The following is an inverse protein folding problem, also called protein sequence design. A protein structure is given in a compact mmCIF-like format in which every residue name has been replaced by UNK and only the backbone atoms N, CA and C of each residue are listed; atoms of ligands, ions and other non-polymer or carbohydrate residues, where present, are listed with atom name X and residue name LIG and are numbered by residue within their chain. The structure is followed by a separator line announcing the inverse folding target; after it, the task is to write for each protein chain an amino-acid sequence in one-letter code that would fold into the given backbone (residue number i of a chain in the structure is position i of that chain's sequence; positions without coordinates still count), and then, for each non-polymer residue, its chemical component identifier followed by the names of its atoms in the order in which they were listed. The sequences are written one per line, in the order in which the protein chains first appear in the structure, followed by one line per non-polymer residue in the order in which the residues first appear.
data_IF_550341722960
#
_entry.id   IF_550341722960
#
_cell.length_a   1.000
_cell.length_b   1.000
_cell.length_c   1.000
_cell.angle_alpha   90.00
_cell.angle_beta   90.00
_cell.angle_gamma   90.00
#
_symmetry.space_group_name_H-M   'P 1'
#
loop_
_entity.id
_entity.type
_entity.pdbx_description
1 polymer ?
#
# COMPACT_ATOMS: atom_id res chain seq x y z
N UNK A 1 -15.61 -13.06 3.39
CA UNK A 1 -15.59 -13.09 5.37
C UNK A 1 -13.82 -14.13 5.31
N UNK A 2 -13.71 -13.45 6.50
CA UNK A 2 -12.61 -14.78 7.13
C UNK A 2 -13.04 -15.02 8.21
N UNK A 3 -13.26 -15.75 9.01
CA UNK A 3 -13.68 -16.70 10.48
C UNK A 3 -12.24 -16.90 11.17
N UNK A 4 -12.20 -16.43 12.42
CA UNK A 4 -11.49 -16.91 13.45
C UNK A 4 -12.28 -17.40 14.88
N UNK A 5 -11.45 -18.68 14.99
CA UNK A 5 -12.43 -19.34 16.20
C UNK A 5 -11.36 -19.38 17.53
N UNK A 6 -11.04 -18.69 18.53
CA UNK A 6 -10.36 -18.90 19.77
C UNK A 6 -10.94 -19.19 20.75
N UNK A 7 -10.36 -20.20 21.58
CA UNK A 7 -11.00 -20.74 23.09
C UNK A 7 -10.51 -19.57 24.50
N UNK A 8 -11.39 -18.75 24.66
CA UNK A 8 -11.53 -18.05 25.63
C UNK A 8 -11.48 -19.28 27.12
N UNK A 9 -10.74 -19.16 27.64
CA UNK A 9 -10.97 -20.10 29.59
C UNK A 9 -11.33 -19.49 30.22
N UNK A 10 -12.74 -19.24 30.04
CA UNK A 10 -14.08 -18.27 31.11
C UNK A 10 -13.61 -19.06 32.62
N UNK A 11 -12.37 -17.89 33.34
CA UNK A 11 -12.41 -18.74 34.73
C UNK A 11 -13.98 -18.28 35.54
N UNK A 12 -14.79 -19.04 36.19
CA UNK A 12 -16.18 -18.60 36.32
C UNK A 12 -16.07 -18.04 37.85
N UNK A 13 -16.39 -16.40 37.73
CA UNK A 13 -16.95 -16.01 38.76
C UNK A 13 -17.39 -14.75 38.59
N UNK A 14 -18.65 -14.41 38.78
CA UNK A 14 -19.22 -13.08 38.35
C UNK A 14 -20.03 -12.44 37.03
N UNK A 15 -20.85 -12.50 36.95
CA UNK A 15 -21.61 -11.55 35.74
C UNK A 15 -20.94 -10.49 35.51
N UNK A 16 -20.62 -9.74 34.98
CA UNK A 16 -20.73 -8.40 34.70
C UNK A 16 -20.27 -7.95 33.19
N UNK A 17 -20.93 -7.38 32.21
CA UNK A 17 -20.83 -7.04 30.65
C UNK A 17 -19.54 -6.64 30.95
N UNK A 18 -18.24 -7.74 30.72
CA UNK A 18 -17.17 -6.86 30.26
C UNK A 18 -17.28 -6.85 28.66
N UNK A 19 -17.41 -5.06 28.46
CA UNK A 19 -16.99 -4.79 27.28
C UNK A 19 -15.58 -5.21 26.91
N UNK A 20 -15.53 -6.29 26.27
CA UNK A 20 -14.34 -6.59 25.54
C UNK A 20 -14.17 -6.08 24.25
N UNK A 21 -13.72 -5.02 24.45
CA UNK A 21 -12.90 -3.90 22.93
C UNK A 21 -12.11 -4.70 22.47
N UNK A 22 -12.61 -5.81 21.40
CA UNK A 22 -11.59 -6.28 20.60
C UNK A 22 -11.32 -4.87 19.13
N UNK A 23 -10.12 -4.53 19.27
CA UNK A 23 -9.53 -3.81 18.08
C UNK A 23 -8.66 -4.61 17.11
N UNK A 24 -8.84 -5.20 16.04
CA UNK A 24 -7.84 -5.37 15.51
C UNK A 24 -7.96 -4.74 14.10
N UNK A 25 -6.54 -4.17 13.53
CA UNK A 25 -5.30 -5.08 13.06
C UNK A 25 -4.10 -4.55 12.42
N UNK A 26 -2.76 -4.86 12.73
CA UNK A 26 -1.31 -4.78 11.98
C UNK A 26 -2.09 -5.67 10.71
N UNK A 27 -1.87 -4.94 9.54
CA UNK A 27 -1.92 -5.72 8.32
C UNK A 27 0.08 -5.46 7.52
N UNK A 28 0.25 -6.57 7.58
CA UNK A 28 0.81 -6.72 6.47
C UNK A 28 0.89 -6.86 5.45
N UNK A 29 1.48 -6.07 4.39
CA UNK A 29 1.46 -6.31 3.01
C UNK A 29 2.89 -7.01 2.91
N UNK A 30 2.28 -8.08 2.04
CA UNK A 30 3.72 -8.81 1.28
C UNK A 30 4.17 -8.15 0.51
N UNK A 31 5.00 -7.35 0.32
CA UNK A 31 5.59 -6.35 -1.03
C UNK A 31 6.24 -7.51 -1.64
N UNK A 32 5.69 -8.12 -2.91
CA UNK A 32 6.25 -8.58 -3.90
C UNK A 32 7.64 -7.55 -4.56
N UNK A 33 8.78 -7.86 -4.35
CA UNK A 33 9.45 -7.05 -5.41
C UNK A 33 8.99 -6.78 -6.31
N UNK A 34 9.35 -5.17 -7.11
CA UNK A 34 9.26 -4.89 -8.38
C UNK A 34 7.23 -4.48 -8.45
N UNK A 35 6.79 -5.13 -7.50
CA UNK A 35 5.20 -4.63 -7.61
C UNK A 35 4.72 -3.08 -7.34
N UNK A 36 5.73 -2.33 -6.62
CA UNK A 36 5.56 -0.93 -5.99
C UNK A 36 6.89 -0.48 -6.63
N UNK A 37 6.27 0.71 -7.36
CA UNK A 37 7.70 1.62 -7.35
C UNK A 37 7.47 3.41 -6.65
N UNK A 38 8.76 3.57 -6.67
CA UNK A 38 8.67 5.11 -5.90
C UNK A 38 8.99 5.97 -6.32
N UNK A 39 8.14 7.15 -6.90
CA UNK A 39 8.41 8.37 -7.74
C UNK A 39 9.17 9.36 -6.83
N UNK A 40 10.32 9.68 -6.62
CA UNK A 40 10.72 10.63 -5.25
C UNK A 40 11.49 11.98 -6.23
N UNK A 41 11.13 13.03 -5.63
CA UNK A 41 12.22 14.58 -5.87
C UNK A 41 13.69 14.44 -5.93
N UNK A 42 14.28 14.48 -7.23
CA UNK A 42 15.36 14.61 -7.38
C UNK A 42 16.25 16.19 -7.21
N UNK A 43 15.63 17.08 -7.30
CA UNK A 43 15.85 18.39 -7.13
C UNK A 43 15.66 19.29 -8.72
N UNK A 44 16.01 20.37 -8.54
CA UNK A 44 15.79 21.21 -9.74
C UNK A 44 17.03 20.62 -10.79
N UNK A 45 16.06 20.65 -11.92
CA UNK A 45 17.13 20.81 -13.04
C UNK A 45 17.63 22.37 -13.46
N UNK A 46 18.65 22.31 -14.32
CA UNK A 46 18.53 23.71 -15.06
C UNK A 46 17.73 24.24 -15.84
N UNK A 47 17.46 25.55 -14.87
CA UNK A 47 16.80 26.67 -15.29
C UNK A 47 15.44 26.52 -15.07
N UNK A 48 15.12 25.64 -14.20
CA UNK A 48 13.90 25.44 -13.47
C UNK A 48 13.68 26.40 -12.43
N UNK A 49 12.56 27.29 -12.73
CA UNK A 49 11.73 28.08 -11.19
C UNK A 49 10.35 27.32 -11.18
N UNK A 50 10.19 27.03 -10.12
CA UNK A 50 8.86 26.38 -9.49
C UNK A 50 7.71 25.86 -10.13
N UNK A 51 8.38 24.93 -11.42
CA UNK A 51 7.23 24.54 -12.27
C UNK A 51 7.70 22.81 -12.01
N UNK A 52 7.08 22.51 -10.80
CA UNK A 52 7.39 20.89 -10.63
C UNK A 52 6.15 20.22 -10.50
N UNK A 53 5.79 19.28 -11.21
CA UNK A 53 4.50 18.49 -10.90
C UNK A 53 4.31 17.69 -9.76
N UNK A 54 3.50 18.29 -8.71
CA UNK A 54 3.71 17.46 -7.77
C UNK A 54 3.41 16.04 -7.55
N UNK A 55 1.90 15.79 -8.66
CA UNK A 55 1.05 14.97 -8.91
C UNK A 55 2.05 13.49 -9.72
N UNK A 56 3.32 13.76 -10.22
CA UNK A 56 4.41 12.59 -10.74
C UNK A 56 5.02 11.92 -9.76
N UNK A 57 4.87 12.37 -8.02
CA UNK A 57 5.45 11.95 -6.84
C UNK A 57 4.66 10.88 -6.58
N UNK A 58 5.15 9.78 -5.83
CA UNK A 58 4.54 9.07 -4.67
C UNK A 58 4.27 7.53 -5.39
N UNK A 59 4.04 6.45 -4.74
CA UNK A 59 4.06 5.33 -4.92
C UNK A 59 2.99 4.83 -6.58
N UNK A 60 3.97 3.98 -7.41
CA UNK A 60 2.78 3.50 -8.67
C UNK A 60 3.24 2.02 -8.38
N UNK A 61 1.97 1.43 -8.64
CA UNK A 61 1.50 0.19 -8.23
C UNK A 61 1.61 -0.75 -9.73
N UNK A 62 1.79 -1.98 -9.87
CA UNK A 62 1.70 -2.83 -10.74
C UNK A 62 0.54 -3.08 -11.74
N UNK A 63 0.33 -2.37 -13.25
CA UNK A 63 -0.70 -2.53 -13.90
C UNK A 63 -0.87 -2.77 -14.85
N UNK A 64 0.35 -3.67 -15.06
CA UNK A 64 0.55 -4.70 -16.08
C UNK A 64 1.31 -4.66 -17.11
N UNK A 65 1.02 -5.55 -17.95
CA UNK A 65 2.67 -5.55 -18.92
C UNK A 65 2.46 -4.76 -20.51
N UNK A 66 2.90 -3.83 -21.21
CA UNK A 66 2.81 -3.93 -22.37
C UNK A 66 4.29 -3.26 -23.20
N UNK A 67 4.53 -3.94 -24.53
CA UNK A 67 5.76 -3.65 -24.93
C UNK A 67 6.48 -4.75 -24.45
N UNK A 68 6.18 -6.23 -24.02
CA UNK A 68 6.81 -6.63 -23.46
C UNK A 68 7.49 -6.32 -21.75
N UNK A 69 7.50 -4.83 -21.62
CA UNK A 69 7.75 -4.90 -20.11
C UNK A 69 6.72 -4.20 -19.31
N UNK A 70 6.83 -4.23 -17.91
CA UNK A 70 5.97 -4.24 -16.73
C UNK A 70 5.45 -2.52 -17.18
N UNK A 71 4.38 -1.78 -16.66
CA UNK A 71 4.43 -0.63 -16.18
C UNK A 71 3.82 -0.75 -15.08
N UNK A 72 3.32 0.59 -14.90
CA UNK A 72 3.11 0.65 -13.02
C UNK A 72 2.27 2.06 -13.23
N UNK A 73 1.06 2.23 -12.38
CA UNK A 73 0.68 3.09 -12.33
C UNK A 73 0.22 4.05 -11.01
N UNK A 74 0.15 5.43 -11.00
CA UNK A 74 0.10 6.00 -9.53
C UNK A 74 -1.38 6.32 -9.35
N UNK A 75 -2.06 6.99 -8.12
CA UNK A 75 -3.59 7.27 -7.77
C UNK A 75 -3.77 8.35 -8.70
N UNK A 76 -2.79 8.98 -9.20
CA UNK A 76 -3.14 10.38 -9.71
C UNK A 76 -2.70 10.60 -11.24
N UNK A 77 -3.18 9.21 -11.63
CA UNK A 77 -3.47 8.71 -13.67
C UNK A 77 -1.95 8.86 -14.20
N UNK A 78 -0.85 8.77 -13.79
CA UNK A 78 0.47 8.68 -14.42
C UNK A 78 1.00 7.43 -14.09
N UNK A 79 1.92 6.98 -15.75
CA UNK A 79 2.29 6.04 -15.64
C UNK A 79 3.62 5.82 -15.28
N UNK A 80 4.68 4.90 -15.05
CA UNK A 80 5.86 4.73 -15.41
C UNK A 80 5.67 3.58 -16.30
N UNK A 81 6.41 3.74 -17.29
CA UNK A 81 6.32 2.51 -18.79
C UNK A 81 7.69 2.64 -19.48
N UNK A 82 7.75 1.84 -20.39
CA UNK A 82 9.02 1.65 -21.43
C UNK A 82 8.13 2.03 -22.74
N UNK A 83 8.71 2.77 -23.66
CA UNK A 83 8.75 2.78 -25.11
C UNK A 83 10.06 3.42 -26.00
N UNK A 84 9.82 3.31 -27.21
CA UNK A 84 11.22 3.49 -27.93
C UNK A 84 12.69 3.37 -27.10
N UNK A 85 13.28 2.86 -26.69
CA UNK A 85 14.11 2.55 -25.72
C UNK A 85 14.57 3.38 -24.52
N UNK A 86 13.60 3.97 -24.34
CA UNK A 86 12.92 4.74 -23.11
C UNK A 86 12.45 4.70 -22.04
N UNK A 87 12.73 5.19 -20.66
CA UNK A 87 11.84 4.34 -19.85
C UNK A 87 11.04 6.29 -19.56
N UNK A 88 9.77 6.20 -19.50
CA UNK A 88 8.96 7.39 -19.36
C UNK A 88 8.27 7.72 -18.61
N UNK A 89 8.06 8.70 -17.37
CA UNK A 89 6.66 9.02 -16.50
C UNK A 89 5.79 10.08 -17.31
N UNK A 90 4.54 9.83 -17.14
CA UNK A 90 3.54 10.53 -17.99
C UNK A 90 2.33 10.00 -18.17
N UNK A 91 1.16 10.95 -18.23
CA UNK A 91 0.05 10.87 -17.81
C UNK A 91 -0.51 9.80 -19.41
N UNK A 92 -0.66 9.25 -20.09
CA UNK A 92 -0.77 8.73 -20.99
C UNK A 92 0.12 7.33 -21.05
N UNK A 93 -0.10 6.25 -20.96
CA UNK A 93 0.64 4.77 -21.63
C UNK A 93 1.08 5.26 -22.79
N UNK A 94 2.21 4.73 -22.99
CA UNK A 94 2.82 4.73 -24.50
C UNK A 94 3.22 5.76 -25.44
N UNK A 95 3.01 7.03 -24.67
CA UNK A 95 3.42 8.50 -25.32
C UNK A 95 4.86 8.39 -25.42
N UNK A 96 5.13 9.01 -26.28
CA UNK A 96 6.86 8.91 -26.94
C UNK A 96 7.10 10.53 -27.34
N UNK A 97 6.15 11.58 -27.17
CA UNK A 97 6.42 12.71 -27.64
C UNK A 97 6.75 13.33 -26.27
N UNK A 98 7.89 14.47 -26.88
CA UNK A 98 8.59 15.37 -25.82
C UNK A 98 7.88 16.84 -25.59
N UNK A 99 7.13 16.68 -26.69
CA UNK A 99 6.38 18.29 -27.31
C UNK A 99 4.91 18.10 -26.74
N UNK A 100 4.43 16.98 -26.17
CA UNK A 100 2.93 17.32 -25.47
C UNK A 100 2.84 16.88 -24.43
N UNK A 101 2.16 17.55 -23.70
CA UNK A 101 1.59 17.69 -22.16
C UNK A 101 1.41 16.00 -21.53
N UNK A 102 1.81 14.97 -22.22
CA UNK A 102 1.18 13.91 -21.47
C UNK A 102 2.70 13.04 -20.99
N UNK A 103 3.76 13.56 -21.50
CA UNK A 103 5.22 12.88 -20.83
C UNK A 103 5.89 13.85 -19.86
N UNK A 104 6.34 13.59 -18.93
CA UNK A 104 7.16 14.46 -17.87
C UNK A 104 8.08 14.18 -17.68
N UNK A 105 8.91 13.06 -17.68
CA UNK A 105 10.56 13.00 -17.17
C UNK A 105 10.35 11.55 -18.18
N UNK A 106 11.77 11.22 -18.56
CA UNK A 106 12.36 10.01 -18.94
C UNK A 106 13.87 9.92 -19.33
N UNK A 107 14.11 8.78 -19.38
CA UNK A 107 15.52 8.64 -18.72
C UNK A 107 15.54 6.92 -20.52
N UNK A 108 16.62 7.13 -20.82
CA UNK A 108 17.15 6.06 -21.87
C UNK A 108 17.62 4.98 -21.16
N UNK A 109 16.92 3.82 -21.67
CA UNK A 109 17.66 2.55 -21.18
C UNK A 109 16.50 1.50 -21.64
N UNK A 110 16.98 0.44 -22.13
CA UNK A 110 16.32 -1.13 -22.61
C UNK A 110 16.56 -1.75 -21.56
N UNK A 111 16.56 -2.09 -20.39
CA UNK A 111 16.49 -3.03 -19.38
C UNK A 111 15.15 -2.85 -19.17
N UNK A 112 15.17 -4.66 -18.75
CA UNK A 112 13.97 -4.98 -17.90
C UNK A 112 12.88 -4.20 -17.01
N UNK A 113 13.80 -3.50 -16.36
CA UNK A 113 13.01 -2.32 -15.42
C UNK A 113 13.46 -0.99 -15.36
N UNK A 114 12.52 -0.16 -15.10
CA UNK A 114 13.43 1.22 -15.10
C UNK A 114 14.42 1.76 -14.28
N UNK A 115 15.61 2.16 -15.11
CA UNK A 115 16.61 2.76 -13.68
C UNK A 115 16.68 3.33 -12.58
N UNK A 116 17.11 2.80 -11.56
CA UNK A 116 16.79 3.14 -10.01
C UNK A 116 18.06 3.98 -9.84
N UNK A 117 17.20 4.68 -8.92
CA UNK A 117 17.92 6.03 -8.63
C UNK A 117 19.16 6.81 -9.63
N UNK A 118 18.56 7.05 -10.37
CA UNK A 118 18.80 7.58 -11.59
C UNK A 118 18.41 8.66 -12.06
N UNK A 119 18.70 10.03 -12.17
CA UNK A 119 18.01 11.15 -12.64
C UNK A 119 17.47 11.22 -13.67
N UNK A 120 15.73 10.96 -14.04
CA UNK A 120 15.49 11.26 -14.79
C UNK A 120 15.37 13.02 -15.77
N UNK A 121 15.47 12.78 -16.72
CA UNK A 121 15.19 14.16 -17.53
C UNK A 121 13.99 14.91 -17.59
N UNK A 122 13.60 16.02 -17.58
CA UNK A 122 12.34 16.87 -17.57
C UNK A 122 12.04 16.61 -19.01
N UNK A 123 11.09 16.79 -19.64
CA UNK A 123 10.38 17.25 -21.17
C UNK A 123 10.10 18.83 -21.06
N UNK A 124 9.67 18.95 -22.22
CA UNK A 124 8.80 20.96 -22.07
C UNK A 124 7.76 20.99 -21.10
N UNK A 125 7.59 19.71 -20.75
CA UNK A 125 6.00 19.93 -20.36
C UNK A 125 6.17 19.56 -18.54
N UNK A 126 7.27 19.60 -17.90
CA UNK A 126 7.72 19.20 -16.46
C UNK A 126 8.87 20.35 -16.15
N UNK A 127 9.29 20.00 -14.95
CA UNK A 127 10.67 21.01 -14.90
C UNK A 127 10.80 20.17 -13.86
N UNK A 128 12.71 20.10 -13.58
CA UNK A 128 13.06 19.46 -12.04
C UNK A 128 13.72 17.77 -12.54
N UNK A 129 14.27 17.12 -11.55
CA UNK A 129 14.21 15.59 -11.70
C UNK A 129 13.54 15.33 -11.05
N UNK A 130 13.82 13.84 -11.39
CA UNK A 130 12.84 12.42 -10.64
C UNK A 130 14.11 11.37 -10.34
N UNK A 131 13.85 10.80 -9.11
CA UNK A 131 14.65 9.44 -9.40
C UNK A 131 13.34 8.22 -8.88
N UNK A 132 13.56 7.50 -9.46
CA UNK A 132 12.47 5.69 -9.49
C UNK A 132 13.53 5.31 -8.71
N UNK A 133 12.72 4.45 -7.17
CA UNK A 133 13.49 3.60 -7.14
C UNK A 133 12.03 1.87 -6.31
N UNK A 134 13.01 1.34 -5.59
CA UNK A 134 11.97 0.21 -5.76
C UNK A 134 11.01 0.90 -4.18
N UNK A 135 9.64 0.21 -4.89
CA UNK A 135 9.05 1.18 -3.86
C UNK A 135 8.03 0.31 -2.43
N UNK A 136 7.28 0.71 -1.61
CA UNK A 136 7.05 -0.44 -0.63
C UNK A 136 5.44 -0.21 -0.78
N UNK A 137 4.35 -1.57 -0.43
CA UNK A 137 3.16 -1.33 -0.71
C UNK A 137 3.20 -0.37 -0.01
N UNK A 138 1.60 0.66 -0.09
CA UNK A 138 0.92 1.37 0.63
C UNK A 138 0.34 0.33 2.23
N UNK A 139 0.44 0.67 2.85
CA UNK A 139 -0.68 -0.30 4.16
C UNK A 139 -1.56 -0.47 3.89
N UNK A 140 -2.19 -1.88 4.21
CA UNK A 140 -3.55 -1.83 3.58
C UNK A 140 -4.19 -1.10 4.52
N UNK A 141 -5.82 -1.18 4.28
CA UNK A 141 -6.37 -0.17 4.59
C UNK A 141 -6.81 -1.41 6.04
N UNK A 142 -6.97 -0.58 7.24
CA UNK A 142 -8.05 -1.00 8.61
C UNK A 142 -9.47 -2.27 8.63
N UNK A 143 -9.19 -3.39 8.31
CA UNK A 143 -10.31 -4.25 8.42
C UNK A 143 -11.26 -3.67 9.06
N UNK A 144 -12.67 -3.96 9.00
CA UNK A 144 -13.84 -3.77 9.74
C UNK A 144 -14.24 -4.91 10.36
N UNK A 145 -13.78 -5.08 11.68
CA UNK A 145 -14.44 -6.37 12.45
C UNK A 145 -16.24 -5.68 12.45
N UNK A 146 -16.51 -6.76 12.57
CA UNK A 146 -18.14 -7.18 12.79
C UNK A 146 -18.20 -7.45 14.64
N UNK A 147 -19.05 -6.85 14.75
CA UNK A 147 -19.88 -7.41 16.21
C UNK A 147 -20.21 -8.49 16.38
N UNK A 148 -19.54 -9.49 17.54
CA UNK A 148 -20.26 -10.89 17.74
C UNK A 148 -21.53 -10.87 18.36
N UNK A 149 -22.08 -12.06 17.17
CA UNK A 149 -23.83 -12.14 18.11
C UNK A 149 -23.78 -13.01 19.27
N UNK A 150 -24.80 -13.02 19.76
CA UNK A 150 -25.29 -14.02 21.02
C UNK A 150 -24.54 -15.66 20.68
N UNK A 151 -24.87 -15.94 19.65
CA UNK A 151 -24.34 -17.31 19.00
C UNK A 151 -22.58 -17.65 18.72
N UNK A 152 -22.53 -16.39 18.65
CA UNK A 152 -21.05 -16.22 17.87
C UNK A 152 -20.46 -16.48 19.93
N UNK A 153 -20.82 -16.13 20.82
CA UNK A 153 -20.43 -16.03 22.08
C UNK A 153 -20.56 -17.43 23.12
N UNK A 154 -19.75 -18.60 23.09
CA UNK A 154 -19.79 -19.59 23.75
C UNK A 154 -18.92 -19.24 25.29
N UNK A 155 -19.13 -20.34 25.62
CA UNK A 155 -19.15 -20.02 27.52
C UNK A 155 -17.70 -19.89 27.25
N UNK A 156 -16.84 -20.06 26.61
CA UNK A 156 -15.19 -20.67 26.69
C UNK A 156 -14.48 -19.98 25.07
N UNK A 157 -15.67 -19.53 24.04
CA UNK A 157 -14.78 -19.37 22.78
C UNK A 157 -15.75 -18.04 22.78
N UNK A 158 -14.93 -16.88 21.55
CA UNK A 158 -15.67 -16.45 20.81
C UNK A 158 -15.34 -16.47 19.56
N UNK A 159 -16.31 -16.39 18.66
CA UNK A 159 -16.47 -16.07 17.06
C UNK A 159 -15.83 -14.11 16.33
N UNK A 160 -15.02 -14.58 15.83
CA UNK A 160 -14.83 -12.93 15.20
C UNK A 160 -15.02 -13.11 13.96
N UNK A 161 -15.52 -12.10 13.58
CA UNK A 161 -15.47 -11.77 11.94
C UNK A 161 -14.95 -10.93 11.07
N UNK A 162 -14.19 -10.47 10.34
CA UNK A 162 -14.09 -9.16 9.93
C UNK A 162 -13.95 -8.79 8.01
N UNK A 163 -14.00 -7.63 7.65
CA UNK A 163 -14.00 -7.72 6.21
C UNK A 163 -12.46 -8.26 5.67
N UNK A 164 -12.25 -8.57 4.46
CA UNK A 164 -10.97 -9.12 3.77
C UNK A 164 -10.04 -7.90 3.72
N UNK A 165 -8.77 -7.70 3.58
CA UNK A 165 -8.22 -6.81 3.21
C UNK A 165 -7.46 -7.01 1.84
N UNK A 166 -7.39 -6.39 1.05
CA UNK A 166 -7.28 -6.91 -0.46
C UNK A 166 -5.35 -6.07 0.42
N UNK A 167 -4.45 -7.48 0.15
CA UNK A 167 -2.97 -7.08 0.39
C UNK A 167 -2.69 -7.42 1.26
N UNK A 168 -3.51 -7.82 2.13
CA UNK A 168 -3.42 -8.39 3.44
C UNK A 168 -2.58 -9.74 3.76
N UNK A 169 -1.28 -10.01 4.33
CA UNK A 169 -0.72 -11.15 3.80
C UNK A 169 -0.66 -12.13 5.20
N UNK A 170 -1.86 -11.48 6.76
CA UNK A 170 -2.18 -12.25 7.58
C UNK A 170 -3.06 -11.10 8.95
N UNK A 171 -3.21 -11.51 9.72
CA UNK A 171 -4.59 -10.88 10.64
C UNK A 171 -3.49 -11.12 12.05
N UNK A 172 -3.46 -9.89 12.88
CA UNK A 172 -3.03 -9.62 14.15
C UNK A 172 -4.03 -9.29 15.04
N UNK A 173 -4.60 -9.90 16.46
CA UNK A 173 -5.64 -10.04 17.06
C UNK A 173 -4.95 -9.41 18.68
N UNK A 174 -5.73 -8.14 19.15
CA UNK A 174 -5.48 -8.00 20.10
C UNK A 174 -7.03 -7.76 21.37
N UNK A 175 -6.82 -7.95 22.24
CA UNK A 175 -7.87 -8.31 23.32
C UNK A 175 -7.70 -7.26 24.60
N UNK A 176 -8.48 -6.32 24.90
CA UNK A 176 -8.61 -5.47 25.97
C UNK A 176 -9.66 -5.60 26.59
N UNK A 177 -9.90 -5.57 27.85
CA UNK A 177 -11.35 -5.14 29.20
C UNK A 177 -11.59 -3.59 28.91
N UNK A 178 -10.74 -2.18 28.20
CA UNK A 178 -11.38 -1.08 27.65
C UNK A 178 -10.74 -0.63 26.62
N UNK A 179 -11.75 0.32 26.04
CA UNK A 179 -11.80 0.44 24.86
C UNK A 179 -10.14 1.84 23.96
N UNK A 180 -9.85 2.07 25.24
CA UNK A 180 -8.12 2.46 25.31
C UNK A 180 -7.25 1.74 24.88
N UNK A 181 -6.84 0.40 25.29
CA UNK A 181 -6.10 -0.77 25.27
C UNK A 181 -5.37 -0.72 26.76
N UNK A 182 -5.84 -0.14 27.25
CA UNK A 182 -4.69 0.26 28.98
C UNK A 182 -4.53 -1.01 29.75
N UNK A 183 -5.59 -2.22 29.70
CA UNK A 183 -5.70 -3.12 30.05
C UNK A 183 -5.81 -4.58 29.26
N UNK A 184 -5.01 -5.40 28.92
CA UNK A 184 -5.03 -6.03 27.89
C UNK A 184 -5.12 -7.17 28.64
N UNK A 185 -5.72 -7.96 27.46
CA UNK A 185 -6.10 -9.69 28.58
C UNK A 185 -4.81 -10.40 27.87
N UNK A 186 -3.87 -10.52 28.68
CA UNK A 186 -2.84 -11.77 29.35
C UNK A 186 -2.90 -12.96 28.19
N UNK A 187 -1.63 -12.77 27.60
CA UNK A 187 -2.04 -14.15 26.71
C UNK A 187 -2.89 -14.05 25.46
N UNK A 188 -3.05 -12.84 25.42
CA UNK A 188 -4.28 -12.66 24.04
C UNK A 188 -3.38 -11.15 23.07
N UNK A 189 -2.37 -11.33 23.22
CA UNK A 189 -1.49 -9.92 22.88
C UNK A 189 -1.07 -10.41 21.43
N UNK A 190 -1.72 -9.91 20.24
CA UNK A 190 -0.58 -10.16 18.76
C UNK A 190 -1.08 -11.56 18.66
N UNK A 191 -1.99 -11.88 18.66
CA UNK A 191 -2.26 -13.48 17.86
C UNK A 191 -2.52 -13.32 15.95
N UNK A 192 -1.81 -14.68 15.51
CA UNK A 192 -2.00 -14.38 14.39
C UNK A 192 -3.16 -15.46 14.11
N UNK A 193 -3.79 -14.90 12.52
CA UNK A 193 -4.77 -15.76 11.94
C UNK A 193 -4.49 -15.48 10.49
#
# INVERSE_FOLDING_TARGET
MEIFSSFFRKNRCNLSLILIVVIVLFIEKSVVAQDYLAVTDAGEAAGCNNAWPAEVLGTYEYSGTENSKKYWENSNGFFIYFASNYWYVGSVLGSTSYNNSTVRFYQGSSADLPPYNTNYLSTNSACGLIKIAEGTAPPPTAPTLYDPSASDVGSTNVQLYWSKVIGASGYYIYVSRNNNFSDMVSGYNRLTS
#
